data_IF_897264049855
#
_entry.id   IF_897264049855
#
_cell.length_a   1.000
_cell.length_b   1.000
_cell.length_c   1.000
_cell.angle_alpha   90.00
_cell.angle_beta   90.00
_cell.angle_gamma   90.00
#
_symmetry.space_group_name_H-M   'P 1'
#
loop_
_entity.id
_entity.type
_entity.pdbx_description
1 polymer ?
#
# COMPACT_ATOMS: atom_id res chain seq x y z
N UNK A 1 -4.50 2.47 -7.72
CA UNK A 1 -3.55 2.57 -7.85
C UNK A 1 -2.80 4.04 -8.23
N UNK A 2 -1.66 4.56 -7.99
CA UNK A 2 -0.78 5.43 -7.71
C UNK A 2 0.34 5.12 -8.33
N UNK A 3 0.55 6.72 -8.68
CA UNK A 3 2.22 6.52 -9.75
C UNK A 3 2.78 7.94 -9.55
N UNK A 4 4.06 8.19 -9.73
CA UNK A 4 4.74 9.60 -9.80
C UNK A 4 5.82 9.05 -10.43
N UNK A 5 6.29 9.62 -11.59
CA UNK A 5 7.80 9.59 -12.43
C UNK A 5 8.33 8.04 -12.12
N UNK A 6 7.08 6.92 -12.94
CA UNK A 6 7.59 5.77 -13.17
C UNK A 6 6.80 4.97 -14.10
N UNK A 7 6.96 5.65 -15.20
CA UNK A 7 6.63 5.60 -16.73
C UNK A 7 6.45 3.79 -16.66
N UNK A 8 7.53 3.51 -16.88
CA UNK A 8 8.23 2.19 -17.33
C UNK A 8 7.39 1.36 -16.28
N UNK A 9 7.50 1.26 -14.91
CA UNK A 9 7.15 0.43 -13.92
C UNK A 9 5.32 0.64 -13.62
N UNK A 10 4.95 1.56 -13.88
CA UNK A 10 3.68 1.60 -13.93
C UNK A 10 2.93 0.81 -15.37
N UNK A 11 3.59 0.92 -15.92
CA UNK A 11 2.65 -0.21 -17.68
C UNK A 11 3.11 -1.02 -17.20
N UNK A 12 4.33 -1.88 -16.69
CA UNK A 12 4.72 -3.35 -16.31
C UNK A 12 3.34 -3.55 -15.55
N UNK A 13 3.15 -3.25 -14.34
CA UNK A 13 2.09 -3.26 -13.75
C UNK A 13 0.91 -3.20 -13.94
N UNK A 14 0.16 -2.93 -14.51
CA UNK A 14 -1.14 -2.22 -15.88
C UNK A 14 -1.12 -3.31 -16.63
N UNK A 15 -0.12 -3.77 -17.16
CA UNK A 15 -0.02 -5.04 -18.18
C UNK A 15 -0.26 -6.35 -17.05
N UNK A 16 0.34 -6.45 -15.96
CA UNK A 16 0.07 -7.99 -15.13
C UNK A 16 -1.17 -7.97 -14.36
N UNK A 17 -1.46 -6.46 -14.55
CA UNK A 17 -2.97 -6.39 -13.89
C UNK A 17 -4.07 -7.03 -14.91
N UNK A 18 -3.78 -6.64 -16.39
CA UNK A 18 -4.69 -6.98 -17.42
C UNK A 18 -4.47 -8.69 -17.57
N UNK A 19 -3.11 -9.18 -17.20
CA UNK A 19 -2.81 -10.45 -17.70
C UNK A 19 -3.09 -11.41 -16.49
N UNK A 20 -3.77 -10.78 -15.88
CA UNK A 20 -4.69 -12.33 -14.92
C UNK A 20 -5.54 -13.31 -14.87
N UNK A 21 -5.19 -14.24 -14.25
CA UNK A 21 -5.87 -15.67 -15.30
C UNK A 21 -6.25 -16.52 -13.37
N UNK A 22 -7.78 -17.23 -14.08
CA UNK A 22 -8.41 -18.10 -12.89
C UNK A 22 -9.27 -16.95 -12.13
N UNK A 23 -9.53 -16.17 -12.52
CA UNK A 23 -10.69 -15.11 -11.85
C UNK A 23 -12.00 -15.66 -11.74
N UNK A 24 -12.67 -15.46 -11.07
CA UNK A 24 -14.23 -16.09 -11.01
C UNK A 24 -15.23 -15.46 -11.78
N UNK A 25 -16.00 -16.52 -12.59
CA UNK A 25 -16.51 -16.06 -13.71
C UNK A 25 -17.79 -14.63 -13.39
N UNK A 26 -17.64 -14.32 -14.76
CA UNK A 26 -18.11 -12.41 -13.91
C UNK A 26 -17.96 -11.36 -13.42
N UNK A 27 -16.40 -11.83 -12.73
CA UNK A 27 -14.90 -10.62 -12.72
C UNK A 27 -15.14 -9.61 -13.32
N UNK A 28 -15.39 -8.42 -13.16
CA UNK A 28 -14.85 -7.24 -13.24
C UNK A 28 -13.58 -6.46 -12.94
N UNK A 29 -13.01 -5.55 -13.94
CA UNK A 29 -12.17 -5.26 -13.07
C UNK A 29 -12.10 -3.72 -13.47
N UNK A 30 -12.24 -2.25 -13.01
CA UNK A 30 -11.93 -1.46 -13.01
C UNK A 30 -10.88 -1.05 -12.41
N UNK A 31 -10.05 -0.32 -13.09
CA UNK A 31 -8.84 0.52 -13.17
C UNK A 31 -8.02 1.95 -13.01
N UNK A 32 -8.33 2.60 -11.47
CA UNK A 32 -8.42 4.01 -11.43
C UNK A 32 -7.00 4.24 -11.28
N UNK A 33 -6.37 5.04 -11.90
CA UNK A 33 -5.00 4.89 -11.55
C UNK A 33 -4.68 6.88 -11.13
N UNK A 34 -4.33 7.02 -9.82
CA UNK A 34 -3.73 8.59 -9.66
C UNK A 34 -2.73 9.03 -9.86
N UNK A 35 -2.14 9.98 -10.64
CA UNK A 35 -1.15 10.15 -10.92
C UNK A 35 -0.30 11.53 -10.01
N UNK A 36 0.50 11.47 -9.45
CA UNK A 36 0.99 12.82 -8.52
C UNK A 36 1.81 13.74 -9.35
N UNK A 37 1.51 14.36 -10.25
CA UNK A 37 2.28 15.25 -10.75
C UNK A 37 3.78 14.75 -11.66
N UNK A 38 3.57 13.42 -12.36
CA UNK A 38 4.87 13.11 -13.21
C UNK A 38 5.05 14.46 -14.12
N UNK A 39 6.00 13.74 -14.84
CA UNK A 39 6.78 14.83 -15.71
C UNK A 39 7.42 14.05 -16.82
N UNK A 40 7.09 12.67 -16.41
CA UNK A 40 8.00 11.87 -17.70
C UNK A 40 6.76 11.27 -18.81
N UNK A 41 5.88 11.43 -19.03
CA UNK A 41 4.42 10.88 -19.57
C UNK A 41 4.32 10.04 -19.35
N UNK A 42 3.85 9.47 -18.20
CA UNK A 42 3.67 8.53 -17.47
C UNK A 42 2.11 8.70 -17.65
N UNK A 43 1.23 9.73 -17.82
CA UNK A 43 -0.16 9.79 -18.04
C UNK A 43 -0.43 9.10 -18.98
N UNK A 44 0.37 9.97 -20.22
CA UNK A 44 0.14 10.23 -21.22
C UNK A 44 0.38 8.41 -22.41
N UNK A 45 1.07 7.78 -21.31
CA UNK A 45 1.70 6.63 -21.91
C UNK A 45 0.39 5.88 -21.02
N UNK A 46 0.25 5.95 -20.55
CA UNK A 46 -1.22 5.13 -19.33
C UNK A 46 -2.46 5.33 -20.71
N UNK A 47 -2.69 6.20 -20.43
CA UNK A 47 -3.79 6.44 -21.74
C UNK A 47 -3.79 6.31 -23.19
N UNK A 48 -2.64 6.06 -23.51
CA UNK A 48 -2.38 5.40 -24.86
C UNK A 48 -2.21 3.53 -25.13
N UNK A 49 -1.78 3.45 -24.28
CA UNK A 49 -1.87 1.70 -24.46
C UNK A 49 -2.70 1.06 -23.42
N UNK A 50 -2.98 1.81 -22.11
CA UNK A 50 -4.46 1.32 -21.25
C UNK A 50 -5.79 2.32 -21.35
N UNK A 51 -6.36 2.34 -22.41
CA UNK A 51 -7.53 3.19 -22.65
C UNK A 51 -8.69 2.90 -21.64
N UNK A 52 -8.71 1.73 -21.20
CA UNK A 52 -9.73 1.13 -20.08
C UNK A 52 -9.37 1.57 -18.47
N UNK A 53 -8.09 2.02 -18.25
CA UNK A 53 -7.55 2.95 -17.10
C UNK A 53 -7.89 4.33 -17.12
N UNK A 54 -8.69 4.42 -16.28
CA UNK A 54 -9.22 5.82 -15.41
C UNK A 54 -8.10 6.30 -14.53
N UNK A 55 -7.24 7.84 -15.63
CA UNK A 55 -6.48 8.25 -15.44
C UNK A 55 -6.52 10.01 -14.66
N UNK A 56 -6.87 9.92 -13.37
CA UNK A 56 -6.70 11.22 -12.83
C UNK A 56 -5.12 12.24 -12.92
N UNK A 57 -5.01 13.14 -12.88
CA UNK A 57 -3.47 13.79 -12.30
C UNK A 57 -3.62 14.73 -11.68
N UNK A 58 -2.97 14.63 -10.26
CA UNK A 58 -2.91 15.53 -9.12
C UNK A 58 -1.58 16.39 -8.89
N UNK A 59 -1.02 16.99 -8.05
CA UNK A 59 -0.26 17.78 -7.95
C UNK A 59 0.55 16.68 -7.12
N UNK A 60 1.78 17.34 -7.17
CA UNK A 60 3.21 16.59 -6.85
C UNK A 60 3.24 16.12 -5.25
N UNK A 61 2.24 17.50 -4.53
CA UNK A 61 2.31 17.86 -3.22
C UNK A 61 1.09 16.35 -2.86
N UNK A 62 0.62 15.87 -3.30
CA UNK A 62 -0.21 14.59 -3.37
C UNK A 62 0.63 13.63 -2.91
N UNK A 63 0.27 13.40 -1.05
CA UNK A 63 0.76 12.04 -0.80
C UNK A 63 0.22 10.73 -1.22
N UNK A 64 1.03 9.59 -1.48
CA UNK A 64 0.16 8.29 -1.73
C UNK A 64 -1.25 7.71 -0.90
N UNK A 65 -0.86 8.29 -0.05
CA UNK A 65 -2.13 7.89 1.14
C UNK A 65 -3.48 8.80 0.86
N UNK A 66 -3.20 9.91 0.45
CA UNK A 66 -4.51 10.64 -0.24
C UNK A 66 -4.52 10.57 -1.54
N UNK A 67 -3.41 10.33 -2.04
CA UNK A 67 -4.05 9.84 -3.58
C UNK A 67 -5.01 8.45 -3.38
N UNK A 68 -4.87 7.28 -2.99
CA UNK A 68 -5.58 6.50 -2.65
C UNK A 68 -7.18 7.10 -2.49
N UNK A 69 -7.19 7.25 -1.36
CA UNK A 69 -8.78 8.01 -0.95
C UNK A 69 -9.19 9.31 -2.19
N UNK A 70 -8.15 9.84 -3.11
CA UNK A 70 -9.17 10.01 -4.02
C UNK A 70 -9.77 9.03 -5.33
N UNK A 71 -8.28 8.16 -5.42
CA UNK A 71 -9.06 6.96 -6.14
C UNK A 71 -10.71 6.20 -5.62
N UNK A 72 -10.16 6.38 -4.59
CA UNK A 72 -11.22 5.33 -3.87
C UNK A 72 -12.60 6.12 -3.55
N UNK A 73 -12.42 7.43 -3.46
CA UNK A 73 -13.88 8.45 -3.99
C UNK A 73 -14.16 8.49 -5.44
N UNK A 74 -13.34 8.03 -6.37
CA UNK A 74 -13.72 8.40 -7.93
C UNK A 74 -14.65 6.94 -8.16
N UNK A 75 -13.88 5.73 -7.75
CA UNK A 75 -14.40 4.29 -7.93
C UNK A 75 -15.88 4.27 -7.46
N UNK A 76 -16.43 5.31 -6.42
CA UNK A 76 -17.92 5.31 -5.53
C UNK A 76 -18.91 6.15 -6.77
N UNK A 77 -18.01 7.11 -7.05
CA UNK A 77 -19.15 8.13 -8.37
C UNK A 77 -19.27 7.97 -9.28
N UNK A 78 -18.93 6.33 -9.42
CA UNK A 78 -19.33 5.63 -10.87
C UNK A 78 -18.48 6.78 -11.80
N UNK A 79 -17.26 6.51 -12.37
CA UNK A 79 -16.80 6.98 -13.39
C UNK A 79 -17.35 8.52 -14.49
N UNK A 80 -17.53 9.54 -13.67
CA UNK A 80 -18.38 10.68 -14.23
C UNK A 80 -17.60 12.01 -14.32
N UNK A 81 -16.42 11.87 -14.96
CA UNK A 81 -15.14 12.78 -15.20
C UNK A 81 -14.29 12.84 -16.40
N UNK A 82 -14.37 12.50 -17.52
CA UNK A 82 -13.76 12.65 -18.87
C UNK A 82 -14.02 12.31 -20.34
N UNK A 83 -14.75 13.46 -20.44
CA UNK A 83 -14.59 13.51 -22.01
C UNK A 83 -15.09 12.31 -23.18
N UNK A 84 -16.17 11.21 -23.26
CA UNK A 84 -16.74 10.69 -24.23
C UNK A 84 -18.17 11.29 -24.03
N UNK A 85 -18.69 11.95 -25.40
CA UNK A 85 -20.38 12.01 -24.96
C UNK A 85 -20.63 10.81 -25.79
N UNK A 86 -21.85 10.44 -24.78
CA UNK A 86 -22.36 8.99 -25.24
C UNK A 86 -23.26 8.46 -23.91
N UNK A 87 -22.73 8.47 -22.81
CA UNK A 87 -23.24 7.19 -21.60
C UNK A 87 -24.59 8.39 -21.09
N UNK A 88 -25.36 7.83 -21.36
CA UNK A 88 -26.95 7.92 -20.54
C UNK A 88 -26.97 7.85 -19.34
N UNK A 89 -27.67 9.06 -18.56
CA UNK A 89 -27.15 8.88 -17.18
C UNK A 89 -28.54 8.43 -16.54
N UNK A 90 -28.21 7.32 -15.64
CA UNK A 90 -28.90 6.46 -15.20
C UNK A 90 -28.83 4.96 -15.38
N UNK A 91 -27.34 4.44 -15.87
CA UNK A 91 -27.12 3.28 -16.01
C UNK A 91 -26.84 3.00 -13.97
N UNK A 92 -26.97 1.61 -13.58
CA UNK A 92 -26.87 1.01 -12.30
C UNK A 92 -25.50 1.68 -11.95
N UNK A 93 -24.88 1.85 -10.90
CA UNK A 93 -23.62 2.47 -10.68
C UNK A 93 -22.80 0.67 -10.36
N UNK A 94 -22.19 0.20 -10.72
CA UNK A 94 -21.52 -0.99 -10.61
C UNK A 94 -20.78 -0.77 -9.27
N UNK A 95 -21.53 -1.33 -8.50
CA UNK A 95 -21.30 -1.05 -6.71
C UNK A 95 -20.12 -2.14 -6.83
N UNK A 96 -18.84 -2.12 -6.91
CA UNK A 96 -18.09 -2.62 -6.58
C UNK A 96 -17.79 -3.56 -5.20
N UNK A 97 -17.38 -4.65 -5.36
CA UNK A 97 -16.96 -5.67 -4.06
C UNK A 97 -15.98 -5.62 -3.31
N UNK A 98 -14.96 -5.20 -4.03
CA UNK A 98 -13.55 -5.18 -3.69
C UNK A 98 -12.52 -4.04 -4.00
N UNK A 99 -12.13 -3.39 -2.93
CA UNK A 99 -10.87 -2.66 -3.56
C UNK A 99 -9.88 -3.55 -3.81
N UNK A 100 -8.82 -3.19 -4.69
CA UNK A 100 -7.87 -3.45 -4.35
C UNK A 100 -6.34 -2.48 -4.67
N UNK A 101 -6.19 -2.21 -3.77
CA UNK A 101 -5.02 -1.03 -3.16
C UNK A 101 -3.65 -1.63 -3.82
N UNK A 102 -3.03 -1.23 -4.95
CA UNK A 102 -1.65 -1.64 -6.03
C UNK A 102 -0.90 -0.65 -5.90
N UNK A 103 0.29 -0.91 -5.69
CA UNK A 103 1.39 -0.08 -6.01
C UNK A 103 2.09 -0.06 -7.01
N UNK A 104 2.31 1.02 -8.36
CA UNK A 104 2.89 0.80 -9.40
C UNK A 104 4.14 0.23 -9.34
N UNK A 105 5.28 -0.07 -8.28
CA UNK A 105 6.48 -0.77 -8.03
C UNK A 105 6.07 -2.24 -8.31
N UNK A 106 4.63 -2.83 -7.90
CA UNK A 106 4.40 -3.89 -7.99
C UNK A 106 4.13 -4.70 -9.15
N UNK A 107 4.72 -5.55 -9.72
CA UNK A 107 4.46 -6.67 -10.59
C UNK A 107 4.07 -8.03 -10.10
N UNK A 108 2.39 -7.83 -10.77
CA UNK A 108 1.39 -9.02 -9.97
C UNK A 108 1.81 -10.28 -10.64
N UNK A 109 2.08 -11.67 -10.09
CA UNK A 109 1.89 -12.90 -10.98
C UNK A 109 0.64 -13.37 -11.50
N UNK A 110 0.53 -14.09 -12.53
CA UNK A 110 -0.38 -14.21 -13.12
C UNK A 110 -1.83 -14.69 -12.30
N UNK A 111 -1.83 -15.47 -11.22
CA UNK A 111 -3.09 -15.64 -10.55
C UNK A 111 -2.82 -14.85 -9.11
N UNK A 112 -2.07 -13.82 -8.65
CA UNK A 112 -2.24 -13.23 -7.46
C UNK A 112 -3.99 -12.49 -6.97
N UNK A 113 -4.58 -12.11 -8.28
CA UNK A 113 -5.95 -11.56 -8.18
C UNK A 113 -7.04 -12.94 -7.65
N UNK A 114 -6.75 -14.01 -8.68
CA UNK A 114 -7.58 -15.50 -8.23
C UNK A 114 -7.11 -15.86 -6.72
N UNK A 115 -5.90 -15.74 -6.04
CA UNK A 115 -5.30 -16.10 -5.01
C UNK A 115 -5.73 -15.26 -3.89
N UNK A 116 -5.93 -14.01 -4.10
CA UNK A 116 -6.37 -12.55 -3.18
C UNK A 116 -8.08 -13.25 -2.75
N UNK A 117 -8.65 -13.13 -4.06
CA UNK A 117 -10.06 -13.43 -4.16
C UNK A 117 -11.18 -14.67 -3.55
N UNK A 118 -9.70 -15.49 -3.51
CA UNK A 118 -10.29 -16.62 -2.93
C UNK A 118 -9.98 -16.84 -1.31
N UNK A 119 -8.69 -16.26 -0.68
CA UNK A 119 -8.52 -16.06 0.50
C UNK A 119 -9.58 -15.15 1.04
N UNK A 120 -9.86 -13.98 0.40
CA UNK A 120 -11.08 -13.29 1.09
C UNK A 120 -12.01 -13.95 0.88
N UNK A 121 -12.57 -14.61 0.00
CA UNK A 121 -13.59 -15.52 -0.06
C UNK A 121 -13.83 -16.86 1.39
N UNK A 122 -12.68 -17.32 1.45
CA UNK A 122 -12.68 -18.00 2.60
C UNK A 122 -12.79 -17.47 4.17
N UNK A 123 -11.88 -16.15 4.19
CA UNK A 123 -12.01 -15.63 5.54
C UNK A 123 -13.32 -14.82 5.66
N UNK A 124 -14.43 -14.38 4.90
CA UNK A 124 -15.66 -14.36 5.06
C UNK A 124 -15.45 -12.31 4.75
N UNK A 125 -16.91 -12.28 4.61
CA UNK A 125 -16.73 -10.36 4.23
C UNK A 125 -15.92 -9.00 5.31
N UNK A 126 -15.83 -9.69 6.44
CA UNK A 126 -14.71 -8.96 7.28
C UNK A 126 -13.33 -8.92 6.27
N UNK A 127 -13.28 -9.72 6.03
CA UNK A 127 -11.71 -9.98 5.53
C UNK A 127 -10.90 -9.26 5.07
N UNK A 128 -9.65 -8.91 5.42
CA UNK A 128 -9.05 -7.60 4.54
C UNK A 128 -7.76 -8.64 3.83
N UNK A 129 -7.43 -8.87 2.45
CA UNK A 129 -6.29 -9.67 2.58
C UNK A 129 -5.24 -8.96 2.30
N UNK A 130 -4.18 -9.59 2.68
CA UNK A 130 -2.91 -9.09 1.79
C UNK A 130 -2.26 -9.97 1.04
N UNK A 131 -1.74 -8.96 0.05
CA UNK A 131 -0.46 -10.00 -1.07
C UNK A 131 1.13 -9.88 -0.32
N UNK A 132 1.79 -11.11 0.13
CA UNK A 132 3.03 -10.66 0.22
C UNK A 132 3.99 -10.52 -1.31
N UNK A 133 5.19 -9.63 -1.33
CA UNK A 133 5.72 -9.34 -2.19
C UNK A 133 6.84 -9.79 -2.10
N UNK A 134 7.86 -10.29 -3.27
CA UNK A 134 9.03 -10.68 -2.96
C UNK A 134 10.31 -9.49 -3.68
N UNK A 135 11.65 -9.61 -3.36
CA UNK A 135 12.45 -8.65 -4.22
C UNK A 135 13.07 -9.96 -5.36
N UNK A 136 13.77 -9.07 -6.11
CA UNK A 136 14.66 -10.34 -6.92
C UNK A 136 15.32 -11.19 -6.50
N UNK A 137 15.77 -11.51 -5.31
CA UNK A 137 16.47 -12.41 -4.07
C UNK A 137 15.63 -13.59 -3.86
N UNK A 138 14.11 -13.37 -3.78
CA UNK A 138 12.84 -14.09 -3.56
C UNK A 138 12.67 -13.65 -1.84
N UNK A 139 13.19 -12.24 -1.08
CA UNK A 139 13.02 -12.25 0.00
C UNK A 139 11.72 -11.07 0.20
N UNK A 140 10.86 -11.51 1.33
CA UNK A 140 10.03 -10.84 1.45
C UNK A 140 9.59 -9.22 2.10
N UNK A 141 9.34 -8.65 0.75
CA UNK A 141 9.58 -6.63 1.16
C UNK A 141 8.19 -6.19 1.72
N UNK A 142 7.37 -7.01 1.21
CA UNK A 142 5.85 -6.07 1.95
C UNK A 142 4.96 -7.27 2.20
N UNK A 143 4.36 -7.15 3.12
CA UNK A 143 3.41 -8.09 3.50
C UNK A 143 2.79 -7.61 4.97
N UNK A 144 1.43 -8.45 5.64
CA UNK A 144 0.81 -8.17 6.76
C UNK A 144 2.36 -7.85 7.46
N UNK A 145 1.93 -7.29 8.81
CA UNK A 145 2.93 -7.12 10.12
C UNK A 145 1.83 -7.27 11.30
N UNK A 146 2.82 -7.89 12.43
CA UNK A 146 2.36 -8.45 13.45
C UNK A 146 2.89 -7.96 14.77
N UNK A 147 2.33 -7.54 16.07
CA UNK A 147 2.72 -6.83 16.96
C UNK A 147 2.84 -5.44 16.84
N UNK A 148 3.41 -5.12 18.44
CA UNK A 148 4.07 -3.91 18.02
C UNK A 148 5.25 -3.52 17.67
N UNK A 149 6.04 -4.30 17.21
CA UNK A 149 7.18 -4.14 17.06
C UNK A 149 7.19 -4.18 15.29
N UNK A 150 6.20 -4.51 14.66
CA UNK A 150 5.42 -4.42 13.45
C UNK A 150 6.43 -5.41 12.29
N UNK A 151 6.57 -6.42 13.33
CA UNK A 151 7.36 -7.73 12.39
C UNK A 151 6.56 -8.15 11.35
N UNK A 152 7.27 -8.09 10.26
CA UNK A 152 6.60 -8.74 8.63
C UNK A 152 6.09 -10.16 9.10
N UNK A 153 5.40 -10.54 8.29
CA UNK A 153 4.84 -11.93 7.93
C UNK A 153 5.11 -12.34 7.00
N UNK A 154 5.71 -13.45 7.11
CA UNK A 154 6.29 -14.35 5.77
C UNK A 154 4.98 -15.01 4.91
N UNK A 155 4.97 -15.12 4.09
CA UNK A 155 3.47 -16.18 3.64
C UNK A 155 4.35 -17.47 3.66
N UNK A 156 2.57 -18.17 4.46
CA UNK A 156 3.05 -19.84 4.12
C UNK A 156 2.74 -19.89 2.68
N UNK A 157 3.26 -21.33 2.36
CA UNK A 157 3.13 -21.86 1.25
C UNK A 157 1.56 -21.92 0.28
N UNK A 158 0.87 -22.36 1.51
CA UNK A 158 -0.33 -23.01 1.39
C UNK A 158 -1.59 -22.43 2.27
N UNK A 159 -1.04 -21.62 3.42
CA UNK A 159 -2.21 -21.23 4.06
C UNK A 159 -2.05 -20.09 4.15
N UNK A 160 -3.44 -19.26 4.57
CA UNK A 160 -3.33 -17.80 4.78
C UNK A 160 -2.90 -17.62 6.80
N UNK A 161 -1.97 -16.56 6.22
CA UNK A 161 -1.28 -16.05 8.01
C UNK A 161 -1.81 -15.00 8.20
N UNK A 162 -2.73 -14.93 9.95
CA UNK A 162 -3.07 -13.60 10.39
C UNK A 162 -2.51 -12.52 10.65
N UNK A 163 -2.58 -11.46 10.29
CA UNK A 163 -1.51 -10.35 10.83
C UNK A 163 -2.54 -9.24 11.31
N UNK A 164 -2.13 -8.01 12.06
CA UNK A 164 -2.45 -6.94 12.91
C UNK A 164 -2.89 -5.63 11.97
N UNK A 165 -2.25 -5.66 10.89
CA UNK A 165 -1.68 -4.50 10.02
C UNK A 165 -0.69 -4.87 8.90
N UNK A 166 -0.86 -3.69 7.89
CA UNK A 166 -0.39 -4.07 6.87
C UNK A 166 0.73 -3.41 6.24
N UNK A 167 1.44 -3.82 5.28
CA UNK A 167 1.97 -2.46 4.34
C UNK A 167 0.79 -2.37 2.80
N UNK A 168 0.32 -1.41 2.37
CA UNK A 168 -0.74 -1.18 1.60
C UNK A 168 -0.31 -1.02 0.19
N UNK A 169 0.99 -2.28 0.10
CA UNK A 169 1.53 -2.28 -1.73
C UNK A 169 0.34 -3.34 -2.37
N UNK A 170 0.29 -4.14 -1.82
CA UNK A 170 -1.50 -5.11 -1.88
C UNK A 170 -1.93 -5.58 -1.37
N UNK A 171 -3.21 -4.75 -1.46
CA UNK A 171 -4.18 -5.18 -0.06
C UNK A 171 -5.83 -4.83 -1.18
N UNK A 172 -6.25 -5.94 -0.54
CA UNK A 172 -7.70 -6.63 -1.02
C UNK A 172 -8.45 -5.60 0.34
N UNK A 173 -9.54 -5.15 0.11
CA UNK A 173 -10.61 -4.71 0.90
C UNK A 173 -11.66 -5.17 0.33
N UNK A 174 -12.35 -5.93 0.67
CA UNK A 174 -14.10 -5.70 0.85
C UNK A 174 -14.66 -4.49 1.48
N UNK A 175 -15.79 -4.32 0.44
CA UNK A 175 -17.01 -3.15 0.43
C UNK A 175 -17.53 -3.16 1.92
N UNK A 176 -17.56 -4.39 2.71
CA UNK A 176 -18.01 -4.43 4.00
C UNK A 176 -17.33 -3.83 5.03
N UNK A 177 -15.88 -3.87 5.09
CA UNK A 177 -14.68 -3.26 5.45
C UNK A 177 -14.52 -1.97 5.32
N UNK A 178 -14.85 -1.17 3.98
CA UNK A 178 -14.37 -0.41 3.62
C UNK A 178 -15.76 0.45 4.34
N UNK A 179 -17.06 0.10 3.88
CA UNK A 179 -18.28 0.78 5.04
C UNK A 179 -17.90 0.77 6.36
N UNK A 180 -17.25 -0.28 7.11
CA UNK A 180 -17.23 0.34 8.40
C UNK A 180 -15.81 1.10 8.77
N UNK A 181 -14.74 1.33 7.89
CA UNK A 181 -13.38 1.63 8.49
C UNK A 181 -13.21 2.69 7.22
N UNK A 182 -13.63 2.74 6.41
CA UNK A 182 -13.17 3.92 5.27
C UNK A 182 -12.00 4.30 4.97
N UNK A 183 -11.64 5.23 4.59
CA UNK A 183 -9.95 5.64 3.73
C UNK A 183 -8.93 5.64 5.28
N UNK A 184 -7.89 5.36 4.32
CA UNK A 184 -6.19 5.86 5.30
C UNK A 184 -6.76 7.26 5.65
N UNK A 185 -6.34 7.46 7.15
CA UNK A 185 -6.95 8.71 8.10
C UNK A 185 -5.68 9.68 7.39
N UNK A 186 -6.10 11.16 6.77
CA UNK A 186 -5.44 11.98 6.35
C UNK A 186 -4.49 12.63 7.05
N UNK A 187 -3.84 12.53 8.82
CA UNK A 187 -2.93 12.51 9.47
C UNK A 187 -1.81 12.01 8.72
N UNK A 188 -1.89 10.88 8.17
CA UNK A 188 -1.26 10.18 7.74
C UNK A 188 -0.78 10.07 6.05
N UNK A 189 0.87 10.46 6.20
CA UNK A 189 0.66 10.77 4.43
C UNK A 189 1.79 9.34 3.78
N UNK A 190 2.04 8.76 4.04
CA UNK A 190 2.11 7.43 3.49
C UNK A 190 2.11 5.71 4.73
N UNK A 191 3.40 5.04 4.12
CA UNK A 191 3.11 3.95 4.95
C UNK A 191 2.28 4.09 6.69
N UNK A 192 2.77 4.85 7.34
CA UNK A 192 1.46 4.70 8.36
C UNK A 192 -0.09 5.25 8.20
N UNK A 193 -0.20 5.28 7.05
CA UNK A 193 -1.41 5.43 7.38
C UNK A 193 -2.40 3.93 6.54
N UNK A 194 -1.40 2.75 6.10
CA UNK A 194 -1.64 1.91 5.90
C UNK A 194 -1.67 1.14 7.21
N UNK A 195 -0.74 1.01 8.20
CA UNK A 195 -0.63 0.78 9.43
C UNK A 195 -2.02 1.26 10.27
N UNK A 196 -2.38 2.84 10.50
CA UNK A 196 -3.31 3.25 11.16
C UNK A 196 -4.53 2.40 10.58
N UNK A 197 -4.95 2.24 8.79
CA UNK A 197 -6.06 1.52 8.66
C UNK A 197 -6.05 0.00 8.86
N UNK A 198 -4.75 -0.81 8.80
CA UNK A 198 -4.91 -1.81 9.73
C UNK A 198 -5.30 -1.93 11.09
N UNK A 199 -4.90 -1.70 11.63
CA UNK A 199 -5.15 -1.44 12.84
C UNK A 199 -6.71 -0.92 13.60
N UNK A 200 -6.92 0.17 12.62
CA UNK A 200 -8.75 0.29 12.92
C UNK A 200 -9.32 -0.72 12.63
N UNK A 201 -9.07 -1.27 11.57
CA UNK A 201 -9.88 -2.61 10.94
C UNK A 201 -10.02 -3.80 11.76
N UNK A 202 -8.56 -3.88 12.89
CA UNK A 202 -9.00 -5.00 13.83
C UNK A 202 -9.32 -4.57 14.74
N UNK A 203 -9.40 -3.46 15.36
CA UNK A 203 -10.29 -3.06 16.13
C UNK A 203 -12.38 -2.56 16.19
N UNK A 204 -12.22 -2.62 15.05
CA UNK A 204 -13.53 -2.65 14.85
C UNK A 204 -13.96 -4.47 14.01
N UNK A 205 -12.98 -5.32 14.73
CA UNK A 205 -13.34 -6.71 14.57
C UNK A 205 -13.30 -7.46 13.23
N UNK A 206 -12.28 -6.89 12.82
CA UNK A 206 -11.81 -7.08 11.20
C UNK A 206 -10.78 -7.98 11.18
N UNK A 207 -10.87 -9.07 10.12
CA UNK A 207 -9.78 -9.31 9.97
C UNK A 207 -8.81 -9.51 9.14
N UNK A 208 -7.53 -9.32 9.72
CA UNK A 208 -6.81 -9.44 8.41
C UNK A 208 -5.94 -10.95 8.10
N UNK A 209 -5.56 -11.10 6.92
CA UNK A 209 -4.61 -12.56 6.28
C UNK A 209 -3.77 -11.98 5.22
N UNK A 210 -2.73 -12.12 5.50
CA UNK A 210 -1.77 -12.97 4.39
C UNK A 210 -2.31 -13.93 3.47
N UNK A 211 -2.34 -13.68 2.11
CA UNK A 211 -2.51 -14.60 1.58
C UNK A 211 -1.20 -16.19 0.93
N UNK A 212 -1.89 -17.31 1.00
CA UNK A 212 -0.66 -18.15 0.83
C UNK A 212 -0.08 -17.68 -0.57
N UNK A 213 1.73 -17.91 -0.17
CA UNK A 213 2.51 -17.43 -0.84
C UNK A 213 2.77 -16.12 -1.17
N UNK A 214 4.11 -15.74 -2.35
CA UNK A 214 3.89 -14.19 -2.75
C UNK A 214 3.08 -14.24 -3.99
N UNK A 215 2.52 -12.91 -4.27
CA UNK A 215 1.55 -12.77 -4.97
C UNK A 215 2.07 -11.77 -6.36
N UNK A 216 3.53 -11.45 -6.12
CA UNK A 216 4.23 -10.44 -6.96
C UNK A 216 5.42 -10.59 -6.51
N UNK A 217 6.20 -9.71 -7.61
CA UNK A 217 7.41 -8.84 -7.37
C UNK A 217 7.93 -7.18 -7.30
N UNK A 218 8.83 -7.09 -6.67
CA UNK A 218 9.24 -5.34 -6.76
C UNK A 218 10.52 -5.76 -6.62
N UNK A 219 10.75 -5.25 -8.04
CA UNK A 219 12.38 -4.83 -8.63
C UNK A 219 12.90 -4.33 -8.23
N UNK A 220 12.48 -3.18 -7.82
CA UNK A 220 13.42 -1.85 -7.34
C UNK A 220 12.91 -2.11 -5.86
N UNK A 221 12.67 -2.69 -4.66
CA UNK A 221 13.18 -2.06 -3.24
C UNK A 221 14.54 -1.75 -3.21
N UNK A 222 14.54 -0.06 -2.97
CA UNK A 222 16.01 0.85 -2.42
C UNK A 222 16.68 -0.53 -1.18
N UNK A 223 17.48 -0.91 -1.45
CA UNK A 223 18.55 -1.20 -0.09
C UNK A 223 18.80 0.46 0.04
N UNK A 224 18.05 0.88 0.08
CA UNK A 224 18.33 2.41 0.31
C UNK A 224 19.16 2.25 2.07
N UNK A 225 20.25 2.86 2.13
CA UNK A 225 21.54 3.00 3.16
C UNK A 225 19.93 3.85 3.85
N UNK A 226 19.29 3.18 4.99
CA UNK A 226 18.34 3.50 5.97
C UNK A 226 19.32 4.86 6.87
N UNK A 227 18.46 5.15 8.23
CA UNK A 227 19.01 5.69 9.08
C UNK A 227 20.05 4.58 10.02
N UNK A 228 20.03 3.47 9.71
CA UNK A 228 20.73 2.10 10.23
C UNK A 228 21.47 1.96 9.50
N UNK A 229 22.28 2.92 8.67
CA UNK A 229 23.31 2.62 7.69
C UNK A 229 24.97 2.62 8.41
N UNK A 230 26.05 1.86 8.55
CA UNK A 230 27.18 1.47 9.08
C UNK A 230 28.17 3.10 8.50
N UNK A 231 28.18 3.59 9.55
CA UNK A 231 29.03 4.86 9.32
C UNK A 231 28.78 6.23 9.02
N UNK A 232 27.35 6.23 8.79
CA UNK A 232 26.85 7.78 8.47
C UNK A 232 26.70 8.35 9.75
N UNK A 233 26.88 9.64 9.48
CA UNK A 233 27.72 10.76 11.02
C UNK A 233 25.97 10.83 11.70
N UNK A 234 25.81 11.22 12.82
CA UNK A 234 24.72 11.19 13.71
C UNK A 234 23.64 12.17 12.93
N UNK A 235 24.15 13.48 12.59
CA UNK A 235 23.29 14.02 11.82
C UNK A 235 22.37 13.67 10.59
N UNK A 236 23.32 12.96 9.82
CA UNK A 236 22.49 12.44 8.51
C UNK A 236 21.41 11.21 8.79
N UNK A 237 22.04 10.66 9.72
CA UNK A 237 21.03 9.28 10.75
C UNK A 237 20.03 10.03 11.17
N UNK A 238 19.77 11.24 11.96
CA UNK A 238 18.62 12.03 12.21
C UNK A 238 17.48 12.31 11.31
N UNK A 239 18.58 12.81 10.67
CA UNK A 239 17.46 13.64 9.61
C UNK A 239 17.16 12.20 8.32
N UNK A 240 17.51 10.74 8.14
CA UNK A 240 16.96 10.06 7.50
C UNK A 240 15.46 9.60 8.61
N UNK A 241 16.17 9.46 9.73
CA UNK A 241 15.22 8.63 10.45
C UNK A 241 14.00 9.41 10.47
N UNK A 242 13.89 10.63 11.07
CA UNK A 242 12.87 11.79 10.81
C UNK A 242 12.42 12.15 9.23
N UNK A 243 12.84 11.21 8.13
CA UNK A 243 11.76 11.85 6.95
C UNK A 243 10.83 11.02 6.90
N UNK A 244 9.96 11.26 5.81
CA UNK A 244 8.75 10.97 5.32
C UNK A 244 9.01 9.35 4.82
N UNK A 245 9.93 9.14 4.48
CA UNK A 245 10.48 7.28 4.01
C UNK A 245 10.90 6.70 5.35
N UNK A 246 11.24 6.89 6.62
CA UNK A 246 10.95 5.87 7.14
C UNK A 246 10.06 6.38 8.89
N UNK A 247 10.34 7.27 9.62
CA UNK A 247 9.46 7.38 10.84
C UNK A 247 9.37 9.09 11.22
N UNK A 248 8.60 9.59 10.59
CA UNK A 248 8.62 11.24 10.42
C UNK A 248 7.66 11.83 12.00
N UNK A 249 8.19 12.45 12.45
CA UNK A 249 7.47 12.21 14.32
C UNK A 249 6.49 12.52 14.31
N UNK A 250 5.86 13.40 13.55
CA UNK A 250 4.57 13.43 13.80
C UNK A 250 3.53 12.74 13.39
N UNK A 251 3.32 11.51 12.52
CA UNK A 251 3.16 10.75 12.01
C UNK A 251 3.29 9.41 12.59
N UNK A 252 4.23 9.34 13.10
CA UNK A 252 4.70 8.52 13.99
C UNK A 252 4.18 8.66 15.45
N UNK A 253 4.29 10.20 16.46
CA UNK A 253 3.81 9.73 17.54
C UNK A 253 2.01 9.92 17.22
N UNK A 254 1.82 10.10 16.75
CA UNK A 254 0.25 10.30 16.09
C UNK A 254 -0.17 8.89 16.17
N UNK A 255 0.33 8.11 15.49
CA UNK A 255 0.48 6.08 15.50
C UNK A 255 0.72 5.90 16.93
N UNK A 256 1.80 5.89 17.52
CA UNK A 256 1.53 5.70 18.91
C UNK A 256 0.95 6.19 19.53
N UNK A 257 0.59 7.07 20.01
CA UNK A 257 -0.48 7.64 20.83
C UNK A 257 -1.61 6.70 20.81
N UNK A 258 -2.18 6.59 19.46
CA UNK A 258 -3.51 5.89 19.00
C UNK A 258 -3.64 4.78 19.17
N UNK A 259 -2.30 3.78 19.11
CA UNK A 259 -2.41 2.30 18.52
C UNK A 259 -1.18 1.56 19.59
N UNK A 260 -0.85 2.17 20.90
CA UNK A 260 0.57 1.56 21.25
C UNK A 260 0.46 1.96 23.33
N UNK A 261 -0.61 2.60 23.42
CA UNK A 261 -0.65 2.98 24.87
C UNK A 261 -0.89 1.62 25.69
N UNK A 262 -0.01 1.69 27.06
CA UNK A 262 0.47 2.64 27.82
C UNK A 262 2.17 3.00 27.40
N UNK A 263 2.70 2.06 25.85
CA UNK A 263 3.82 1.99 25.60
C UNK A 263 4.00 3.36 24.69
N UNK A 264 3.12 4.20 24.44
CA UNK A 264 3.34 5.26 23.65
C UNK A 264 4.37 6.04 23.66
N UNK A 265 4.61 6.70 24.83
CA UNK A 265 5.72 7.86 25.56
C UNK A 265 7.50 6.58 25.08
N UNK A 266 7.25 5.66 25.71
CA UNK A 266 8.76 4.59 24.96
C UNK A 266 8.58 4.66 23.42
N UNK A 267 7.58 4.20 22.92
CA UNK A 267 8.11 3.89 21.44
C UNK A 267 8.16 5.11 20.58
N UNK A 268 7.63 6.45 21.15
CA UNK A 268 7.58 7.86 20.61
C UNK A 268 9.20 8.33 20.58
N UNK A 269 9.87 7.46 21.54
CA UNK A 269 11.24 8.14 21.37
C UNK A 269 12.37 7.25 21.09
N UNK A 270 11.86 5.87 21.32
CA UNK A 270 12.97 4.77 21.30
C UNK A 270 13.48 4.50 19.76
N UNK A 271 13.21 4.69 18.78
CA UNK A 271 13.20 4.56 17.83
C UNK A 271 14.22 5.67 17.32
N UNK A 272 14.51 6.54 17.11
CA UNK A 272 15.16 8.06 17.60
C UNK A 272 16.56 7.91 18.39
N UNK A 273 16.45 7.84 19.89
CA UNK A 273 17.44 7.09 20.73
C UNK A 273 17.96 6.10 20.42
N UNK A 274 17.40 5.39 19.60
CA UNK A 274 18.82 3.70 19.48
C UNK A 274 19.65 4.22 17.61
N UNK A 275 18.82 5.22 16.64
CA UNK A 275 19.37 5.70 15.72
C UNK A 275 20.74 6.24 16.38
N UNK A 276 20.44 7.33 16.74
CA UNK A 276 21.17 8.58 17.45
C UNK A 276 22.90 7.65 18.44
N UNK A 277 22.19 6.31 19.16
CA UNK A 277 23.40 5.93 19.78
C UNK A 277 24.18 4.85 19.32
N UNK A 278 23.56 4.17 17.95
CA UNK A 278 24.62 3.58 17.07
C UNK A 278 25.11 4.05 16.25
N UNK A 279 25.07 5.83 15.80
CA UNK A 279 25.81 6.68 14.74
C UNK A 279 26.59 7.38 15.91
N UNK A 280 26.49 7.46 17.22
CA UNK A 280 27.21 7.67 18.14
C UNK A 280 28.50 6.58 18.54
N UNK A 281 28.31 5.69 18.83
CA UNK A 281 29.07 4.26 18.63
C UNK A 281 30.18 4.33 17.48
N UNK A 282 29.28 4.29 16.58
CA UNK A 282 30.03 4.00 15.10
C UNK A 282 31.68 5.63 15.08
N UNK A 283 31.09 6.55 15.34
CA UNK A 283 32.53 7.37 15.63
C UNK A 283 33.44 7.21 16.99
N UNK A 284 32.87 6.21 17.83
CA UNK A 284 34.00 6.12 18.46
C UNK A 284 34.87 4.31 18.56
N UNK A 285 34.69 4.12 17.30
CA UNK A 285 35.05 2.88 16.46
C UNK A 285 35.83 3.67 15.30
N UNK A 286 36.22 4.13 14.98
CA UNK A 286 36.87 4.28 13.41
C UNK A 286 37.70 5.75 13.50
#
# INVERSE_FOLDING_TARGET
MTSHDRRARTLSALRALEEQRGLPAGTTLGVHLVDTGSTDGTPEAVRLRHPAVEVMSVGADIARAQALRIASRNSRSGGGGGGAAGAAPGGPSHAWTHQLWLDDRVVLFPRALANLLCTARAGGPHTVVVGAVRNAYGDTVYSGRRGRALTLVEPAGHRAEPCDTYDGRVVLVPRAVYDLVGDPDKVFRHRMGDYDHGRRAHRAGVSALVAPGHVGACVDVPRAPGSQEPGIGVREALRRVTSVGELPPRQWWAYCLRHTWPWAPYLMVSPYARVLARAGLGRLRG
#
